data_IF_590713290039
#
_entry.id   IF_590713290039
#
_cell.length_a   1.000
_cell.length_b   1.000
_cell.length_c   1.000
_cell.angle_alpha   90.00
_cell.angle_beta   90.00
_cell.angle_gamma   90.00
#
_symmetry.space_group_name_H-M   'P 1'
#
loop_
_entity.id
_entity.type
_entity.pdbx_description
1 polymer ?
#
# COMPACT_ATOMS: atom_id res chain seq x y z
N UNK A 1 -1.13 44.43 4.12
CA UNK A 1 -0.11 43.45 4.14
C UNK A 1 -1.37 42.91 5.48
N UNK A 2 -1.79 41.37 4.25
CA UNK A 2 -2.05 40.69 5.38
C UNK A 2 -1.29 39.91 6.56
N UNK A 3 -1.45 39.68 7.68
CA UNK A 3 -0.52 38.68 8.35
C UNK A 3 -0.57 37.49 7.88
N UNK A 4 0.37 37.15 7.44
CA UNK A 4 0.52 35.76 7.80
C UNK A 4 0.62 35.32 8.78
N UNK A 5 -0.93 34.55 8.79
CA UNK A 5 -1.46 33.40 9.56
C UNK A 5 -0.59 32.03 9.32
N UNK A 6 0.56 31.71 9.88
CA UNK A 6 1.54 30.95 8.66
C UNK A 6 1.28 29.78 9.97
N UNK A 7 -0.07 29.48 9.95
CA UNK A 7 -0.60 28.26 11.26
C UNK A 7 -0.98 26.98 10.22
N UNK A 8 -0.82 25.80 9.94
CA UNK A 8 -1.08 25.06 9.18
C UNK A 8 -1.86 24.44 9.89
N UNK A 9 -3.43 24.51 9.43
CA UNK A 9 -4.09 23.55 10.58
C UNK A 9 -3.74 21.97 10.87
N UNK A 10 -3.25 21.82 10.51
CA UNK A 10 -2.20 20.22 10.29
C UNK A 10 -1.67 20.44 11.69
N UNK A 11 -1.13 21.69 12.03
CA UNK A 11 -0.05 22.06 13.06
C UNK A 11 -0.45 22.18 14.40
N UNK A 12 -1.47 22.76 14.42
CA UNK A 12 -2.10 22.80 15.65
C UNK A 12 -2.72 21.50 16.06
N UNK A 13 -3.47 20.98 15.36
CA UNK A 13 -3.72 19.14 16.05
C UNK A 13 -2.78 18.55 16.73
N UNK A 14 -1.15 18.43 16.11
CA UNK A 14 -0.09 17.46 16.44
C UNK A 14 0.27 18.56 17.54
N UNK A 15 -0.09 19.83 18.08
CA UNK A 15 0.47 20.28 19.66
C UNK A 15 -0.29 19.55 20.25
N UNK A 16 -1.75 19.24 20.44
CA UNK A 16 -2.45 18.43 21.55
C UNK A 16 -2.64 17.25 21.93
N UNK A 17 -1.72 16.31 20.90
CA UNK A 17 -1.31 15.23 21.16
C UNK A 17 0.20 14.51 22.05
N UNK A 18 -0.11 14.37 23.11
CA UNK A 18 0.85 13.93 24.25
C UNK A 18 0.97 12.71 24.13
N UNK A 19 1.89 12.36 22.90
CA UNK A 19 2.56 11.28 22.67
C UNK A 19 3.71 10.99 23.20
N UNK A 20 4.47 10.05 23.69
CA UNK A 20 5.59 9.53 24.07
C UNK A 20 6.39 9.02 23.02
N UNK A 21 7.75 9.29 22.99
CA UNK A 21 8.63 8.82 22.07
C UNK A 21 8.80 7.29 21.49
N UNK A 22 7.68 6.17 22.71
CA UNK A 22 7.66 5.23 22.38
C UNK A 22 6.68 4.88 21.51
N UNK A 23 5.18 5.75 21.63
CA UNK A 23 4.00 5.94 20.57
C UNK A 23 4.42 6.30 19.68
N UNK A 24 5.04 7.64 19.38
CA UNK A 24 5.40 8.12 18.04
C UNK A 24 6.01 6.81 17.48
N UNK A 25 7.18 6.49 18.08
CA UNK A 25 7.88 5.31 17.27
C UNK A 25 6.99 4.22 16.83
N UNK A 26 6.17 3.44 17.57
CA UNK A 26 4.96 2.46 17.41
C UNK A 26 3.88 3.20 16.01
N UNK A 27 3.55 4.20 15.94
CA UNK A 27 2.91 5.03 14.83
C UNK A 27 3.35 5.23 13.69
N UNK A 28 4.53 5.34 13.95
CA UNK A 28 5.21 5.66 12.49
C UNK A 28 5.68 4.27 12.07
N UNK A 29 6.21 3.25 12.90
CA UNK A 29 6.26 1.55 12.45
C UNK A 29 5.15 1.12 11.91
N UNK A 30 3.81 0.99 12.65
CA UNK A 30 2.44 0.92 11.94
C UNK A 30 2.22 1.32 10.77
N UNK A 31 2.27 2.45 10.41
CA UNK A 31 1.94 3.20 9.28
C UNK A 31 3.39 2.92 7.60
N UNK A 32 4.33 2.44 8.07
CA UNK A 32 5.73 1.96 7.22
C UNK A 32 4.79 0.57 7.04
N UNK A 33 4.73 -0.20 8.27
CA UNK A 33 4.15 -1.26 8.22
C UNK A 33 2.86 -1.57 6.99
N UNK A 34 1.67 -1.17 7.30
CA UNK A 34 0.78 -1.28 6.25
C UNK A 34 0.90 -0.80 5.25
N UNK A 35 1.94 0.37 4.75
CA UNK A 35 2.45 0.71 3.34
C UNK A 35 3.23 -0.19 2.57
N UNK A 36 3.83 -1.57 2.98
CA UNK A 36 4.35 -2.47 2.79
C UNK A 36 3.34 -3.28 2.93
N UNK A 37 2.09 -3.65 3.65
CA UNK A 37 0.79 -4.44 3.11
C UNK A 37 0.28 -4.03 1.90
N UNK A 38 -0.28 -2.89 1.94
CA UNK A 38 -0.39 -2.68 0.57
C UNK A 38 0.18 -2.49 -0.81
N UNK A 39 1.54 -2.42 -0.68
CA UNK A 39 2.68 -3.27 -1.77
C UNK A 39 2.52 -4.08 -1.86
N UNK A 40 2.41 -5.07 -0.82
CA UNK A 40 2.24 -6.67 -0.99
C UNK A 40 1.14 -7.00 -1.43
N UNK A 41 0.38 -6.71 -1.54
CA UNK A 41 -1.10 -6.56 -2.41
C UNK A 41 -1.30 -6.37 -3.47
N UNK A 42 -0.58 -5.05 -4.11
CA UNK A 42 -0.27 -4.36 -4.82
C UNK A 42 0.35 -5.31 -5.96
N UNK A 43 1.69 -6.45 -5.44
CA UNK A 43 2.48 -7.20 -6.09
C UNK A 43 1.62 -8.25 -6.38
N UNK A 44 0.82 -8.81 -5.64
CA UNK A 44 0.33 -10.09 -5.68
C UNK A 44 -1.29 -9.52 -6.87
N UNK A 45 -1.73 -8.54 -7.05
CA UNK A 45 -2.45 -8.15 -8.08
C UNK A 45 -1.73 -8.43 -9.29
N UNK A 46 -0.40 -7.91 -9.37
CA UNK A 46 0.37 -8.03 -10.59
C UNK A 46 0.83 -9.03 -11.21
N UNK A 47 0.86 -9.98 -10.05
CA UNK A 47 1.03 -11.38 -10.51
C UNK A 47 -0.39 -12.03 -11.02
N UNK A 48 -1.67 -11.82 -10.47
CA UNK A 48 -2.47 -11.93 -11.08
C UNK A 48 -2.61 -11.67 -12.16
N UNK A 49 -2.98 -10.44 -12.96
CA UNK A 49 -2.68 -10.01 -14.31
C UNK A 49 -1.71 -10.50 -15.21
N UNK A 50 -0.47 -10.82 -14.54
CA UNK A 50 1.16 -11.38 -15.04
C UNK A 50 0.34 -12.72 -16.00
N UNK A 51 -0.45 -13.48 -14.56
CA UNK A 51 -0.66 -15.02 -15.06
C UNK A 51 -1.76 -15.20 -15.89
N UNK A 52 -2.98 -14.31 -15.93
CA UNK A 52 -3.68 -14.09 -16.42
C UNK A 52 -4.01 -14.12 -18.09
N UNK A 53 -2.63 -12.71 -18.53
CA UNK A 53 -2.35 -12.93 -20.10
C UNK A 53 -1.01 -14.28 -20.10
N UNK A 54 -0.14 -14.57 -19.60
CA UNK A 54 0.32 -16.13 -19.57
C UNK A 54 -1.23 -16.98 -19.99
N UNK A 55 -1.70 -17.06 -19.41
CA UNK A 55 -3.00 -18.22 -19.71
C UNK A 55 -3.88 -17.71 -20.66
N UNK A 56 -4.19 -16.62 -21.35
CA UNK A 56 -4.59 -16.29 -22.34
C UNK A 56 -3.82 -16.49 -23.59
N UNK A 57 -2.38 -16.33 -23.60
CA UNK A 57 -1.53 -16.48 -24.89
C UNK A 57 -1.63 -18.09 -24.91
N UNK A 58 -1.79 -18.98 -23.53
CA UNK A 58 -2.00 -20.55 -23.88
C UNK A 58 -2.95 -20.95 -24.62
N UNK A 59 -3.98 -20.58 -24.21
CA UNK A 59 -5.53 -19.98 -24.91
C UNK A 59 -5.34 -20.01 -25.95
N UNK A 60 -4.71 -18.74 -26.94
CA UNK A 60 -4.08 -18.66 -28.47
C UNK A 60 -3.80 -19.68 -28.97
N UNK A 61 -2.43 -20.57 -28.06
CA UNK A 61 -1.87 -21.46 -28.64
C UNK A 61 -2.38 -22.71 -28.55
N UNK A 62 -3.90 -22.93 -27.40
CA UNK A 62 -4.55 -24.04 -27.69
C UNK A 62 -5.37 -24.14 -29.04
N UNK A 63 -5.89 -23.02 -29.87
CA UNK A 63 -6.88 -22.67 -30.63
C UNK A 63 -5.08 -23.29 -31.89
N UNK A 64 -4.39 -22.83 -32.15
CA UNK A 64 -3.45 -22.53 -33.14
C UNK A 64 -2.93 -23.92 -33.27
N UNK A 65 -2.17 -24.80 -32.16
CA UNK A 65 -2.36 -26.13 -32.30
C UNK A 65 -3.38 -26.57 -32.67
N UNK A 66 -4.34 -26.98 -32.67
CA UNK A 66 -5.70 -27.54 -33.30
C UNK A 66 -5.52 -27.25 -34.91
N UNK A 67 -5.53 -25.39 -35.26
CA UNK A 67 -5.21 -25.65 -36.73
C UNK A 67 -3.96 -26.15 -37.11
N UNK A 68 -3.07 -26.42 -36.64
CA UNK A 68 -1.94 -26.97 -36.88
C UNK A 68 -2.06 -28.82 -36.87
N UNK A 69 -3.23 -29.01 -36.53
CA UNK A 69 -3.51 -30.65 -36.69
C UNK A 69 -2.89 -31.26 -35.60
N UNK A 70 -2.55 -30.75 -34.30
CA UNK A 70 -2.01 -31.26 -32.99
C UNK A 70 -2.91 -31.60 -32.00
N UNK A 71 -4.11 -32.46 -32.22
CA UNK A 71 -5.23 -32.04 -31.63
C UNK A 71 -4.37 -32.80 -29.83
N UNK A 72 -3.41 -33.45 -30.00
CA UNK A 72 -3.04 -34.24 -28.74
C UNK A 72 -2.72 -33.03 -28.05
N UNK A 73 -2.06 -32.58 -27.91
CA UNK A 73 -1.56 -31.22 -27.20
C UNK A 73 -2.27 -30.19 -27.30
N UNK A 74 -3.66 -29.48 -28.21
CA UNK A 74 -4.52 -28.98 -27.82
C UNK A 74 -5.09 -29.36 -26.72
N UNK A 75 -6.00 -30.79 -27.10
CA UNK A 75 -6.67 -31.68 -25.57
C UNK A 75 -5.90 -31.39 -24.53
N UNK A 76 -4.58 -32.14 -24.24
CA UNK A 76 -4.16 -31.50 -23.01
C UNK A 76 -3.84 -30.00 -22.87
N UNK A 77 -3.39 -28.93 -23.51
CA UNK A 77 -3.92 -27.76 -22.60
C UNK A 77 -5.29 -27.53 -22.25
N UNK A 78 -6.40 -27.73 -22.96
CA UNK A 78 -7.21 -27.28 -22.41
C UNK A 78 -8.18 -28.29 -21.36
N UNK A 79 -8.09 -29.67 -21.61
CA UNK A 79 -8.22 -30.52 -19.88
C UNK A 79 -7.43 -30.63 -19.02
N UNK A 80 -5.91 -30.17 -19.26
CA UNK A 80 -5.68 -30.40 -17.67
C UNK A 80 -4.40 -29.27 -17.13
N UNK A 81 -4.29 -28.44 -18.30
CA UNK A 81 -3.72 -26.89 -17.94
C UNK A 81 -4.17 -25.53 -17.80
N UNK A 82 -5.23 -25.44 -18.48
CA UNK A 82 -6.02 -24.35 -18.51
C UNK A 82 -7.16 -24.23 -17.67
N UNK A 83 -7.88 -25.25 -17.10
CA UNK A 83 -8.52 -25.39 -15.96
C UNK A 83 -7.72 -25.34 -14.17
N UNK A 84 -6.06 -25.83 -14.51
CA UNK A 84 -5.58 -25.57 -13.27
C UNK A 84 -5.39 -24.77 -12.47
N UNK A 85 -5.48 -25.10 -11.05
CA UNK A 85 -5.43 -23.64 -10.21
C UNK A 85 -3.58 -23.02 -10.54
N UNK A 86 -3.07 -21.92 -10.11
CA UNK A 86 -1.92 -21.92 -9.99
C UNK A 86 -1.37 -22.39 -9.00
N UNK A 87 -1.70 -22.44 -7.59
CA UNK A 87 -1.22 -22.79 -6.67
C UNK A 87 -2.25 -23.70 -5.47
N UNK A 88 -1.92 -24.76 -5.06
CA UNK A 88 -3.04 -25.80 -4.64
C UNK A 88 -4.50 -25.82 -5.11
N UNK A 89 -4.29 -25.96 -6.61
CA UNK A 89 -5.26 -26.14 -7.24
C UNK A 89 -6.57 -24.71 -7.11
N UNK A 90 -5.93 -23.50 -6.32
CA UNK A 90 -6.51 -22.47 -6.55
C UNK A 90 -6.39 -21.41 -7.76
N UNK A 91 -6.82 -20.81 -8.01
CA UNK A 91 -7.16 -19.42 -9.59
C UNK A 91 -6.52 -18.55 -8.40
N UNK A 92 -5.92 -17.37 -8.98
CA UNK A 92 -5.25 -16.52 -8.40
C UNK A 92 -5.68 -15.02 -8.10
N UNK A 93 -7.53 -15.24 -8.68
CA UNK A 93 -8.31 -14.46 -8.15
C UNK A 93 -8.65 -14.58 -6.88
N UNK A 94 -9.01 -15.82 -6.07
CA UNK A 94 -9.56 -16.74 -5.00
C UNK A 94 -8.27 -16.17 -3.99
N UNK A 95 -6.65 -16.42 -4.39
CA UNK A 95 -5.85 -15.98 -3.95
C UNK A 95 -5.44 -14.25 -3.44
N UNK A 96 -6.33 -13.23 -4.60
CA UNK A 96 -6.01 -11.96 -4.36
C UNK A 96 -7.28 -11.36 -3.56
N UNK A 97 -8.48 -12.20 -3.63
CA UNK A 97 -9.86 -11.95 -2.88
C UNK A 97 -9.82 -12.73 -1.38
N UNK A 98 -9.06 -13.52 -0.87
CA UNK A 98 -8.80 -14.25 0.34
C UNK A 98 -7.90 -13.04 1.24
N UNK A 99 -6.75 -12.79 0.61
CA UNK A 99 -5.43 -11.83 0.60
C UNK A 99 -6.47 -10.56 1.39
N UNK A 100 -7.18 -10.22 0.30
CA UNK A 100 -7.60 -8.60 0.64
C UNK A 100 -8.20 -8.45 1.67
N UNK A 101 -9.34 -9.40 1.64
CA UNK A 101 -10.55 -9.68 2.76
C UNK A 101 -10.32 -10.08 3.99
N UNK A 102 -9.63 -11.13 4.16
CA UNK A 102 -9.04 -11.97 5.39
C UNK A 102 -7.56 -11.53 5.91
N UNK A 103 -6.77 -10.91 5.32
CA UNK A 103 -5.89 -9.82 6.14
C UNK A 103 -5.27 -8.45 5.83
N UNK A 104 -5.60 -8.23 4.55
CA UNK A 104 -5.32 -6.37 4.19
C UNK A 104 -6.56 -5.88 5.41
N UNK A 105 -7.61 -6.27 5.01
CA UNK A 105 -8.71 -5.28 6.21
C UNK A 105 -8.73 -5.65 7.51
N UNK A 106 -8.59 -6.76 8.08
CA UNK A 106 -7.71 -6.67 9.17
C UNK A 106 -7.03 -5.98 10.05
N UNK A 107 -6.01 -6.44 9.02
CA UNK A 107 -4.68 -5.32 9.66
C UNK A 107 -4.96 -3.54 9.24
N UNK A 108 -5.42 -3.15 8.39
CA UNK A 108 -5.70 -1.66 8.18
C UNK A 108 -6.85 -1.53 9.07
N UNK A 109 -7.87 -2.14 9.41
CA UNK A 109 -8.71 -1.60 10.57
C UNK A 109 -7.72 -2.02 11.91
N UNK A 110 -6.62 -2.96 12.08
CA UNK A 110 -5.90 -2.70 13.71
C UNK A 110 -5.28 -1.29 13.39
N UNK A 111 -4.80 -1.11 12.32
CA UNK A 111 -3.83 -0.04 11.92
C UNK A 111 -4.78 1.62 12.77
N UNK A 112 -5.30 1.41 11.86
CA UNK A 112 -7.04 2.41 11.89
C UNK A 112 -6.88 2.74 13.80
N UNK A 113 -7.34 1.79 14.28
CA UNK A 113 -8.06 1.62 15.77
C UNK A 113 -6.93 2.43 16.61
N UNK A 114 -5.62 1.73 16.22
CA UNK A 114 -4.78 2.21 16.97
C UNK A 114 -4.06 3.91 16.80
N UNK A 115 -4.83 3.92 15.85
CA UNK A 115 -4.05 5.58 15.57
C UNK A 115 -5.02 6.64 16.08
N UNK A 116 -6.36 6.37 15.84
CA UNK A 116 -7.43 6.78 16.29
C UNK A 116 -7.63 6.69 18.00
N UNK A 117 -6.85 6.00 18.64
CA UNK A 117 -6.85 6.00 20.34
C UNK A 117 -5.70 6.75 20.68
N UNK A 118 -4.25 6.91 19.91
CA UNK A 118 -2.97 7.02 20.47
C UNK A 118 -3.20 8.31 19.69
N UNK A 119 -3.59 9.04 18.42
CA UNK A 119 -3.17 10.00 18.23
C UNK A 119 -4.59 10.67 16.97
N UNK A 120 -5.76 10.41 17.72
CA UNK A 120 -7.04 11.20 17.32
C UNK A 120 -7.49 10.56 15.82
N UNK A 121 -6.44 9.55 14.86
CA UNK A 121 -7.27 9.58 13.56
C UNK A 121 -6.05 10.32 12.86
N UNK A 122 -4.85 11.25 13.08
CA UNK A 122 -4.17 11.96 12.81
C UNK A 122 -3.02 11.31 12.35
N UNK A 123 -2.83 10.86 10.44
CA UNK A 123 -1.88 10.28 9.66
C UNK A 123 -0.65 11.07 9.73
N UNK A 124 0.79 10.33 9.60
CA UNK A 124 1.80 10.84 9.20
C UNK A 124 2.29 12.19 10.46
N UNK A 125 2.01 11.59 11.84
CA UNK A 125 2.38 12.52 13.15
C UNK A 125 4.33 12.34 13.19
N UNK A 126 5.00 11.49 12.77
CA UNK A 126 6.25 11.47 12.50
C UNK A 126 6.54 12.53 11.62
N UNK A 127 6.23 12.26 10.49
CA UNK A 127 6.83 13.28 9.67
C UNK A 127 5.83 14.73 9.49
N UNK A 128 4.67 15.05 9.74
CA UNK A 128 3.98 16.21 10.13
C UNK A 128 4.99 16.82 11.31
N UNK A 129 5.65 16.31 12.63
CA UNK A 129 6.05 16.69 13.49
C UNK A 129 7.91 16.82 12.74
N UNK A 130 8.60 16.45 11.87
CA UNK A 130 9.65 16.37 11.16
C UNK A 130 9.27 17.73 9.88
N UNK A 131 8.59 18.05 9.36
CA UNK A 131 7.94 19.04 8.24
C UNK A 131 8.35 20.38 9.29
N UNK A 132 7.24 20.54 10.18
CA UNK A 132 7.11 21.57 11.13
C UNK A 132 8.29 21.97 11.93
N UNK A 133 9.53 20.86 12.30
CA UNK A 133 10.54 21.22 12.70
C UNK A 133 11.42 21.86 12.11
N UNK A 134 11.57 21.42 10.60
CA UNK A 134 12.36 22.66 9.41
C UNK A 134 12.19 23.29 9.06
N UNK A 135 10.47 23.62 9.07
CA UNK A 135 10.03 24.85 8.91
C UNK A 135 10.36 26.26 9.63
N UNK A 136 10.28 25.48 11.46
CA UNK A 136 10.75 26.58 12.40
C UNK A 136 12.27 26.87 12.45
N UNK A 137 12.97 25.88 11.71
CA UNK A 137 14.65 25.83 11.74
C UNK A 137 14.78 27.29 10.58
N UNK A 138 14.19 26.88 9.23
CA UNK A 138 13.95 28.07 8.33
C UNK A 138 13.60 29.16 8.91
N UNK A 139 12.73 29.47 9.08
CA UNK A 139 12.40 30.80 9.90
C UNK A 139 13.28 31.48 10.75
N UNK A 140 14.27 30.94 11.38
CA UNK A 140 15.08 31.42 12.32
C UNK A 140 15.94 31.59 11.59
N UNK A 141 16.31 31.40 10.88
CA UNK A 141 17.87 31.32 9.46
C UNK A 141 17.25 32.70 8.64
N UNK A 142 15.94 33.38 8.71
CA UNK A 142 15.69 34.01 8.17
C UNK A 142 15.46 35.24 9.17
N UNK A 143 15.09 34.83 10.45
CA UNK A 143 15.54 36.33 11.14
C UNK A 143 17.20 36.58 11.75
N UNK A 144 17.91 35.88 11.66
CA UNK A 144 19.18 36.40 11.89
C UNK A 144 20.66 36.88 10.32
N UNK A 145 19.77 37.92 9.85
CA UNK A 145 21.41 38.64 9.73
C UNK A 145 20.37 40.19 8.81
N UNK A 146 20.91 41.31 9.64
CA UNK A 146 21.40 42.74 9.16
C UNK A 146 22.19 43.31 10.37
N UNK A 147 23.71 43.11 10.12
CA UNK A 147 24.47 43.67 11.42
C UNK A 147 24.76 45.18 10.46
N UNK A 148 24.46 45.89 11.11
CA UNK A 148 25.37 47.65 10.74
C UNK A 148 25.36 47.68 12.31
#
# INVERSE_FOLDING_TARGET
>A
MPADSDDDPDDADLEELDLSDAEEAALHDLQLGIEHVHRAYGTLLEFHHQLGHAMDRMSDAEDALREAGHEEWADRLRDDHLPAGAISDQWTYELVEEFSTEFLEEVDEFEGSVREELADGIDHVTERRQKRALRERARRSDSGESPD
#
